data_IF_010045692706
#
_entry.id   IF_010045692706
#
_cell.length_a   1.000
_cell.length_b   1.000
_cell.length_c   1.000
_cell.angle_alpha   90.00
_cell.angle_beta   90.00
_cell.angle_gamma   90.00
#
_symmetry.space_group_name_H-M   'P 1'
#
loop_
_entity.id
_entity.type
_entity.pdbx_description
1 polymer ?
#
# COMPACT_ATOMS: atom_id res chain seq x y z
N UNK A 1 -2.50 3.65 7.13
CA UNK A 1 -0.83 3.92 6.27
C UNK A 1 -0.19 3.67 6.10
N UNK A 2 0.63 4.11 6.88
CA UNK A 2 2.25 4.18 7.16
C UNK A 2 2.64 2.92 7.02
N UNK A 3 2.20 1.81 7.74
CA UNK A 3 2.28 0.16 7.67
C UNK A 3 2.30 -0.08 5.80
N UNK A 4 0.85 0.31 5.32
CA UNK A 4 1.28 0.14 3.97
C UNK A 4 2.09 0.46 2.53
N UNK A 5 2.38 1.99 2.94
CA UNK A 5 3.72 2.50 2.63
C UNK A 5 4.52 1.54 3.09
N UNK A 6 5.52 1.60 4.25
CA UNK A 6 6.32 0.70 4.51
C UNK A 6 6.47 -0.33 3.51
N UNK A 7 5.82 -1.28 3.96
CA UNK A 7 5.83 -2.84 3.10
C UNK A 7 6.06 -2.08 1.71
N UNK A 8 5.55 -1.30 0.94
CA UNK A 8 5.30 -1.11 -0.55
C UNK A 8 6.57 -0.49 -0.76
N UNK A 9 7.86 0.34 0.31
CA UNK A 9 9.01 0.30 -0.05
C UNK A 9 9.78 -0.57 0.37
N UNK A 10 9.65 -1.77 1.26
CA UNK A 10 10.68 -2.35 1.62
C UNK A 10 10.53 -3.70 0.07
N UNK A 11 9.45 -3.60 -0.38
CA UNK A 11 9.40 -4.48 -1.59
C UNK A 11 10.14 -3.47 -3.00
N UNK A 12 10.03 -2.41 -2.86
CA UNK A 12 10.58 -1.24 -4.25
C UNK A 12 12.32 -1.75 -3.72
N UNK A 13 12.28 -1.46 -2.59
CA UNK A 13 13.81 -1.88 -2.63
C UNK A 13 14.63 -3.06 -2.19
N UNK A 14 13.73 -4.09 -2.04
CA UNK A 14 14.61 -5.66 -2.72
C UNK A 14 14.85 -5.80 -3.87
N UNK A 15 14.22 -4.50 -4.93
CA UNK A 15 14.46 -5.03 -6.16
C UNK A 15 15.68 -3.99 -6.60
N UNK A 16 15.33 -2.44 -6.15
CA UNK A 16 15.68 -1.54 -6.48
C UNK A 16 16.58 -0.49 -5.52
N UNK A 17 17.75 -1.24 -4.82
CA UNK A 17 17.81 -0.59 -3.74
C UNK A 17 18.09 1.00 -3.80
N UNK A 18 18.15 1.77 -5.14
CA UNK A 18 18.24 3.01 -5.11
C UNK A 18 17.09 3.87 -5.54
N UNK A 19 15.96 3.14 -5.43
CA UNK A 19 14.33 3.49 -4.99
C UNK A 19 14.02 4.21 -4.82
N UNK A 20 13.74 5.61 -4.81
CA UNK A 20 13.29 6.29 -3.58
C UNK A 20 11.45 6.22 -3.37
N UNK A 21 10.69 6.26 -2.30
CA UNK A 21 9.69 6.16 -2.37
C UNK A 21 9.11 7.30 -1.56
N UNK A 22 8.70 8.28 -2.19
CA UNK A 22 8.17 9.82 -1.85
C UNK A 22 6.99 10.23 -1.65
N UNK A 23 6.34 10.56 -0.69
CA UNK A 23 5.64 10.40 0.05
C UNK A 23 4.78 11.73 0.36
N UNK A 24 3.09 12.04 -0.71
CA UNK A 24 2.78 13.12 -0.09
C UNK A 24 0.88 12.58 0.03
N UNK A 25 1.16 13.72 1.69
CA UNK A 25 -0.45 13.26 2.29
C UNK A 25 -1.40 14.53 1.75
N UNK A 26 -2.41 13.97 1.46
CA UNK A 26 -3.67 14.62 0.86
C UNK A 26 -5.07 15.14 1.99
N UNK A 27 -4.46 14.33 3.19
CA UNK A 27 -5.33 14.23 4.21
C UNK A 27 -7.16 14.49 4.56
N UNK A 28 -7.05 13.72 3.47
CA UNK A 28 -8.65 13.17 2.84
C UNK A 28 -8.36 11.59 2.44
N UNK A 29 -9.52 10.73 2.36
CA UNK A 29 -9.70 9.60 1.72
C UNK A 29 -10.37 9.49 0.17
N UNK A 30 -11.28 10.79 0.21
CA UNK A 30 -11.80 11.05 -0.93
C UNK A 30 -11.91 12.63 -1.24
N UNK A 31 -11.00 13.19 -2.24
CA UNK A 31 -11.20 14.57 -2.97
C UNK A 31 -10.48 14.36 -4.44
N UNK A 32 -11.14 13.73 -5.66
CA UNK A 32 -10.52 13.97 -6.69
C UNK A 32 -9.19 15.33 -7.10
N UNK A 33 -9.72 16.55 -6.42
CA UNK A 33 -8.89 17.12 -6.80
C UNK A 33 -7.65 17.44 -5.82
N UNK A 34 -7.68 17.48 -4.78
CA UNK A 34 -6.00 17.23 -3.90
C UNK A 34 -5.84 15.90 -4.05
N UNK A 35 -6.37 14.64 -4.84
CA UNK A 35 -5.25 13.40 -4.84
C UNK A 35 -4.78 13.64 -6.38
N UNK A 36 -5.65 14.40 -7.16
CA UNK A 36 -4.58 14.59 -8.63
C UNK A 36 -3.61 15.76 -8.58
N UNK A 37 -4.00 16.43 -7.84
CA UNK A 37 -2.61 17.48 -7.44
C UNK A 37 -1.63 17.22 -6.69
N UNK A 38 -1.73 16.24 -6.03
CA UNK A 38 -0.92 15.41 -5.08
C UNK A 38 -0.11 14.59 -5.75
N UNK A 39 -0.63 13.65 -6.97
CA UNK A 39 -0.17 13.23 -7.96
C UNK A 39 0.65 13.72 -8.82
N UNK A 40 -0.18 15.06 -9.35
CA UNK A 40 0.89 15.91 -10.29
C UNK A 40 2.34 16.67 -9.30
N UNK A 41 1.90 16.35 -8.20
CA UNK A 41 3.19 17.18 -7.83
C UNK A 41 4.24 16.08 -7.78
N UNK A 42 3.97 14.91 -7.66
CA UNK A 42 5.25 14.18 -7.42
C UNK A 42 5.51 13.55 -8.69
N UNK A 43 4.95 13.85 -9.80
CA UNK A 43 4.91 13.89 -11.27
C UNK A 43 6.05 14.42 -11.66
N UNK A 44 5.73 15.88 -11.45
CA UNK A 44 6.46 17.08 -11.35
C UNK A 44 8.03 16.64 -10.96
N UNK A 45 8.40 16.04 -9.49
CA UNK A 45 9.14 15.79 -9.13
C UNK A 45 10.06 14.74 -9.57
N UNK A 46 9.62 13.72 -10.53
CA UNK A 46 10.22 12.81 -11.87
C UNK A 46 9.23 11.46 -11.26
N UNK A 47 8.69 11.71 -10.16
CA UNK A 47 8.25 9.78 -9.67
C UNK A 47 7.56 9.02 -11.50
N UNK A 48 8.01 8.06 -11.73
CA UNK A 48 7.49 7.78 -12.30
C UNK A 48 7.26 6.21 -12.72
N UNK A 49 6.42 6.11 -10.91
CA UNK A 49 5.01 5.25 -10.59
C UNK A 49 4.62 6.38 -9.46
N UNK A 50 3.39 6.07 -9.84
CA UNK A 50 2.14 6.82 -8.57
C UNK A 50 1.90 5.43 -7.94
N UNK A 51 1.78 5.17 -6.68
CA UNK A 51 0.70 4.20 -5.70
C UNK A 51 -0.29 5.03 -4.56
N UNK A 52 -0.94 5.14 -4.72
CA UNK A 52 -2.13 5.53 -4.05
C UNK A 52 -2.60 4.74 -2.57
N UNK A 53 -3.13 5.44 -1.79
CA UNK A 53 -3.94 4.80 -0.65
C UNK A 53 -5.26 5.96 -0.59
N UNK A 54 -5.85 5.84 -1.20
CA UNK A 54 -7.24 6.94 -1.55
C UNK A 54 -8.18 6.49 -2.53
N UNK A 55 -9.34 6.91 -2.56
CA UNK A 55 -10.21 6.30 -3.14
C UNK A 55 -10.90 6.50 -4.63
N UNK A 56 -10.40 7.78 -5.11
CA UNK A 56 -10.44 8.32 -6.41
C UNK A 56 -9.58 7.41 -7.75
N UNK A 57 -9.75 8.05 -8.67
CA UNK A 57 -8.81 7.46 -9.65
C UNK A 57 -8.13 8.51 -10.42
N UNK A 58 -8.18 9.68 -9.40
CA UNK A 58 -8.08 11.36 -9.88
C UNK A 58 -6.32 10.87 -10.23
N UNK A 59 -5.44 9.73 -9.63
CA UNK A 59 -4.07 9.86 -9.20
C UNK A 59 -3.98 9.10 -10.34
N UNK A 60 -4.28 8.14 -10.71
CA UNK A 60 -4.66 7.25 -12.15
C UNK A 60 -4.61 8.04 -13.71
N UNK A 61 -5.30 8.94 -13.79
CA UNK A 61 -5.84 9.84 -14.55
C UNK A 61 -4.22 10.84 -14.51
N UNK A 62 -3.81 11.08 -13.82
CA UNK A 62 -2.70 11.92 -13.80
C UNK A 62 -1.27 11.14 -14.35
N UNK A 63 -1.08 10.13 -13.87
CA UNK A 63 -0.13 9.03 -14.38
C UNK A 63 -0.10 8.46 -15.85
N UNK A 64 -1.61 8.58 -16.41
CA UNK A 64 -1.59 8.36 -17.43
C UNK A 64 -1.47 8.74 -18.47
N UNK A 65 -1.83 10.29 -18.16
CA UNK A 65 -1.44 11.72 -18.99
C UNK A 65 -0.10 11.68 -18.97
N UNK A 66 0.88 11.40 -17.92
CA UNK A 66 1.96 11.99 -17.80
C UNK A 66 3.14 10.60 -18.01
N UNK A 67 2.33 9.42 -18.75
CA UNK A 67 3.42 8.19 -19.19
C UNK A 67 4.15 7.82 -18.23
N UNK A 68 3.64 7.73 -16.46
CA UNK A 68 3.74 6.94 -16.11
C UNK A 68 2.84 5.91 -15.79
N UNK A 69 3.45 5.42 -14.78
CA UNK A 69 2.84 3.85 -13.84
C UNK A 69 1.55 4.10 -12.79
N UNK A 70 0.94 3.23 -12.52
CA UNK A 70 0.14 3.43 -11.06
C UNK A 70 -0.63 1.70 -10.92
N UNK A 71 -0.32 2.40 -9.43
CA UNK A 71 -0.85 1.21 -8.47
C UNK A 71 -1.85 2.00 -7.64
N UNK A 72 -3.48 1.27 -8.23
CA UNK A 72 -4.33 1.77 -7.50
C UNK A 72 -4.50 1.03 -6.09
N UNK A 73 -5.66 0.89 -5.59
CA UNK A 73 -6.16 0.99 -3.93
C UNK A 73 -7.41 0.39 -3.76
N UNK A 74 -7.17 -1.06 -3.03
CA UNK A 74 -8.40 -1.57 -2.37
C UNK A 74 -9.23 -2.50 -4.07
N UNK A 75 -9.71 -1.77 -4.92
CA UNK A 75 -9.86 -2.96 -6.14
C UNK A 75 -9.59 -2.34 -7.38
N UNK A 76 -9.88 -3.45 -8.64
CA UNK A 76 -9.22 -3.36 -9.79
C UNK A 76 -9.97 -2.01 -10.19
N UNK A 77 -8.92 -0.90 -10.66
CA UNK A 77 -9.27 0.17 -11.13
C UNK A 77 -8.78 0.16 -12.94
N UNK A 78 -8.37 -0.83 -13.39
CA UNK A 78 -7.73 -0.61 -14.52
C UNK A 78 -8.44 -0.30 -15.69
N UNK A 79 -9.82 -0.44 -15.67
CA UNK A 79 -10.59 0.51 -16.77
C UNK A 79 -10.34 2.20 -16.55
N UNK A 80 -9.80 2.48 -15.63
CA UNK A 80 -10.05 4.13 -15.13
C UNK A 80 -8.81 4.76 -15.98
N UNK A 81 -7.70 4.03 -16.20
CA UNK A 81 -6.52 3.97 -16.17
C UNK A 81 -5.71 2.93 -17.13
N UNK A 82 -6.23 2.54 -17.58
CA UNK A 82 -5.59 1.27 -18.56
C UNK A 82 -4.30 1.07 -19.32
N UNK A 83 -3.52 2.30 -19.59
CA UNK A 83 -2.17 2.25 -20.03
C UNK A 83 -1.17 2.54 -18.26
N UNK A 84 -1.44 3.43 -17.56
CA UNK A 84 -0.76 3.17 -16.59
C UNK A 84 -0.87 2.35 -15.62
N UNK A 85 -2.18 1.56 -15.49
CA UNK A 85 -2.21 0.70 -14.39
C UNK A 85 -1.32 -0.42 -14.58
N UNK A 86 -0.98 -0.96 -13.24
CA UNK A 86 0.10 -2.23 -13.01
C UNK A 86 -1.20 -3.12 -12.33
N UNK A 87 -1.15 -2.88 -11.19
CA UNK A 87 -2.26 -3.76 -10.50
C UNK A 87 -2.87 -2.95 -9.08
N UNK A 88 -3.66 -3.27 -8.25
CA UNK A 88 -3.54 -3.16 -7.16
C UNK A 88 -4.02 -4.20 -5.67
N UNK A 89 -3.61 -3.90 -4.53
CA UNK A 89 -4.11 -4.84 -3.29
C UNK A 89 -5.84 -4.90 -3.29
N UNK A 90 -6.03 -5.60 -3.46
CA UNK A 90 -7.15 -6.13 -3.40
C UNK A 90 -7.98 -6.66 -2.51
N UNK A 91 -9.72 -6.73 -1.63
CA UNK A 91 -9.87 -7.66 -0.26
C UNK A 91 -11.29 -8.41 -1.29
N UNK A 92 -11.24 -9.76 -0.65
CA UNK A 92 -11.74 -10.52 -0.95
C UNK A 92 -13.17 -10.85 0.55
N UNK A 93 -13.78 -9.71 0.22
CA UNK A 93 -14.82 -9.51 1.60
C UNK A 93 -15.96 -10.73 1.56
N UNK A 94 -15.87 -11.83 0.32
CA UNK A 94 -17.24 -12.43 0.22
C UNK A 94 -17.18 -13.61 1.48
N UNK A 95 -16.23 -14.67 1.15
CA UNK A 95 -16.14 -15.54 2.11
C UNK A 95 -16.18 -15.09 4.14
N UNK A 96 -15.74 -14.41 3.84
CA UNK A 96 -15.81 -13.48 5.49
C UNK A 96 -17.59 -12.95 5.95
N UNK A 97 -17.79 -12.93 4.61
CA UNK A 97 -19.21 -12.14 5.25
C UNK A 97 -20.30 -13.63 5.32
N UNK A 98 -19.89 -14.15 4.39
CA UNK A 98 -20.66 -15.30 3.85
C UNK A 98 -20.57 -16.67 5.53
N UNK A 99 -19.27 -16.61 6.17
CA UNK A 99 -18.80 -16.82 7.83
C UNK A 99 -19.65 -15.99 8.64
N UNK A 100 -19.88 -15.11 8.65
CA UNK A 100 -20.66 -13.89 9.85
C UNK A 100 -22.09 -14.48 9.45
N UNK A 101 -22.59 -14.54 8.57
CA UNK A 101 -23.82 -14.98 8.25
C UNK A 101 -24.40 -16.35 8.98
N UNK A 102 -23.75 -17.03 8.50
CA UNK A 102 -23.92 -18.37 8.51
C UNK A 102 -23.61 -18.86 10.40
N UNK A 103 -22.87 -18.38 11.26
CA UNK A 103 -21.94 -18.38 12.57
C UNK A 103 -23.49 -17.80 13.43
N UNK A 104 -24.21 -16.01 12.64
CA UNK A 104 -25.39 -15.93 13.33
C UNK A 104 -26.25 -16.22 13.21
N UNK A 105 -26.82 -17.24 12.12
CA UNK A 105 -27.90 -18.25 11.70
C UNK A 105 -27.79 -19.14 12.79
N UNK A 106 -26.97 -19.68 12.90
CA UNK A 106 -26.11 -20.51 13.93
C UNK A 106 -26.34 -20.54 15.25
N UNK A 107 -26.72 -18.96 15.46
CA UNK A 107 -26.30 -18.67 17.10
C UNK A 107 -25.02 -18.65 17.58
N UNK A 108 -23.84 -18.82 16.93
CA UNK A 108 -22.25 -18.93 17.24
C UNK A 108 -21.60 -18.05 16.93
N UNK A 109 -22.09 -16.50 16.29
CA UNK A 109 -21.22 -15.37 16.15
C UNK A 109 -20.84 -15.11 17.69
N UNK A 110 -19.58 -14.99 17.32
CA UNK A 110 -18.48 -14.24 18.66
C UNK A 110 -17.88 -12.85 17.81
N UNK A 111 -18.50 -11.87 18.50
CA UNK A 111 -18.06 -10.34 17.83
C UNK A 111 -16.67 -10.21 18.49
N UNK A 112 -15.79 -9.60 17.20
CA UNK A 112 -14.26 -9.75 17.44
C UNK A 112 -13.67 -8.81 16.38
N UNK A 113 -11.99 -8.66 16.35
CA UNK A 113 -11.16 -8.47 15.30
C UNK A 113 -10.96 -9.60 14.77
N UNK A 114 -10.56 -9.36 13.12
CA UNK A 114 -10.10 -10.42 12.62
C UNK A 114 -9.32 -9.59 11.34
N UNK A 115 -8.54 -10.53 11.48
CA UNK A 115 -7.23 -9.96 10.76
C UNK A 115 -6.51 -11.16 9.90
N UNK A 116 -7.66 -11.07 8.53
CA UNK A 116 -7.20 -12.09 7.35
C UNK A 116 -6.08 -11.50 6.80
N UNK A 117 -5.44 -12.90 5.54
CA UNK A 117 -4.00 -12.42 5.25
C UNK A 117 -4.60 -12.86 3.80
N UNK A 118 -3.27 -13.18 2.98
CA UNK A 118 -3.26 -13.72 1.48
C UNK A 118 -3.57 -15.35 1.50
N UNK A 119 -3.02 -16.19 2.80
CA UNK A 119 -3.46 -17.11 3.05
C UNK A 119 -4.79 -17.52 3.40
N UNK A 120 -5.44 -16.63 4.06
CA UNK A 120 -6.82 -16.88 4.18
C UNK A 120 -7.79 -16.77 3.31
N UNK A 121 -6.95 -16.15 2.06
CA UNK A 121 -7.80 -15.51 0.55
C UNK A 121 -8.38 -14.35 1.02
N UNK A 122 -8.53 -13.40 1.83
CA UNK A 122 -9.17 -12.04 1.83
C UNK A 122 -7.78 -10.95 1.23
N UNK A 123 -6.97 -11.40 1.13
CA UNK A 123 -6.00 -10.59 0.62
C UNK A 123 -5.35 -11.05 -0.72
N UNK A 124 -5.47 -9.93 -1.80
CA UNK A 124 -4.87 -10.63 -3.07
C UNK A 124 -4.47 -9.61 -3.82
N UNK A 125 -3.64 -9.56 -5.17
CA UNK A 125 -3.59 -8.60 -6.11
C UNK A 125 -4.89 -8.36 -7.09
N UNK A 126 -4.90 -7.57 -7.57
CA UNK A 126 -6.02 -7.08 -8.63
C UNK A 126 -4.97 -7.98 -10.02
N UNK A 127 -5.67 -8.32 -11.47
CA UNK A 127 -5.23 -9.04 -12.20
C UNK A 127 -3.55 -7.62 -12.65
N UNK A 128 -2.63 -8.32 -13.04
CA UNK A 128 -0.98 -7.38 -13.67
C UNK A 128 -1.60 -7.00 -14.48
N UNK A 129 -1.59 -5.73 -15.46
CA UNK A 129 -1.54 -5.36 -16.51
C UNK A 129 -0.85 -6.05 -17.57
N UNK A 130 -1.59 -6.52 -18.81
CA UNK A 130 -0.83 -7.16 -19.67
C UNK A 130 0.19 -6.89 -20.31
N UNK A 131 0.83 -5.46 -20.29
CA UNK A 131 2.06 -5.07 -20.96
C UNK A 131 3.37 -5.10 -19.58
N UNK A 132 2.96 -5.61 -18.50
CA UNK A 132 4.01 -6.39 -17.48
C UNK A 132 5.08 -7.27 -17.94
N UNK A 133 6.24 -6.99 -18.15
CA UNK A 133 7.14 -8.36 -18.62
C UNK A 133 7.07 -9.67 -17.90
N UNK A 134 6.79 -10.68 -18.65
CA UNK A 134 6.43 -12.09 -18.09
C UNK A 134 7.48 -12.57 -16.82
N UNK A 135 8.89 -11.99 -16.75
CA UNK A 135 9.68 -12.08 -15.87
C UNK A 135 9.66 -11.95 -14.51
N UNK A 136 8.77 -10.12 -14.55
CA UNK A 136 8.34 -9.41 -13.65
C UNK A 136 7.51 -10.52 -13.02
N UNK A 137 6.09 -10.68 -13.62
CA UNK A 137 4.97 -11.42 -13.05
C UNK A 137 5.48 -12.21 -12.34
N UNK A 138 6.38 -13.42 -13.13
CA UNK A 138 6.60 -14.47 -12.36
C UNK A 138 7.51 -14.29 -11.19
N UNK A 139 8.05 -13.32 -10.81
CA UNK A 139 8.97 -12.58 -9.52
C UNK A 139 7.38 -12.58 -8.57
N UNK A 140 6.60 -11.74 -9.12
CA UNK A 140 5.48 -11.01 -8.31
C UNK A 140 4.56 -12.56 -7.54
N UNK A 141 4.20 -13.57 -8.70
CA UNK A 141 4.06 -14.86 -8.27
C UNK A 141 4.39 -15.79 -7.36
N UNK A 142 5.71 -15.26 -7.51
CA UNK A 142 6.73 -16.27 -6.54
C UNK A 142 6.61 -15.65 -4.80
N UNK A 143 6.83 -14.41 -4.94
CA UNK A 143 6.94 -13.80 -4.03
C UNK A 143 5.44 -13.37 -3.33
N UNK A 144 4.37 -13.67 -4.00
CA UNK A 144 3.11 -14.10 -3.33
C UNK A 144 2.91 -15.24 -2.91
N UNK A 145 3.71 -16.09 -3.07
CA UNK A 145 3.75 -17.79 -3.08
C UNK A 145 4.28 -17.64 -1.56
N UNK A 146 5.07 -17.03 -1.80
CA UNK A 146 5.85 -17.26 -0.65
C UNK A 146 5.53 -16.59 0.90
N UNK A 147 4.97 -15.22 0.59
CA UNK A 147 3.46 -14.85 1.69
C UNK A 147 2.29 -15.55 1.91
N UNK A 148 1.77 -16.63 1.15
CA UNK A 148 0.86 -16.90 1.70
C UNK A 148 1.53 -18.19 2.10
N UNK A 149 2.54 -19.28 1.76
CA UNK A 149 3.32 -20.37 2.51
C UNK A 149 3.83 -20.36 3.60
N UNK A 150 4.21 -18.57 3.95
CA UNK A 150 4.93 -18.18 5.60
C UNK A 150 5.96 -18.34 5.31
N UNK A 151 6.82 -18.22 4.01
CA UNK A 151 7.94 -18.46 4.21
C UNK A 151 8.66 -17.02 4.36
N UNK A 152 8.10 -16.30 3.73
CA UNK A 152 8.54 -14.26 3.68
C UNK A 152 7.54 -13.69 4.18
N UNK A 153 8.28 -12.94 4.73
CA UNK A 153 7.36 -11.82 5.65
C UNK A 153 7.40 -10.51 5.43
N UNK A 154 6.86 -9.82 4.79
CA UNK A 154 7.80 -8.16 4.66
C UNK A 154 8.15 -7.29 5.64
N UNK A 155 7.69 -7.77 6.90
CA UNK A 155 8.31 -6.71 8.51
C UNK A 155 9.56 -7.37 8.38
N UNK A 156 10.10 -8.86 8.06
CA UNK A 156 11.30 -9.90 8.75
C UNK A 156 12.48 -8.63 8.68
N UNK A 157 13.12 -8.54 9.67
CA UNK A 157 14.84 -7.66 10.09
C UNK A 157 15.72 -8.54 9.31
N UNK A 158 16.86 -7.22 9.34
CA UNK A 158 17.10 -6.21 9.58
C UNK A 158 15.91 -5.13 8.86
N UNK A 159 15.19 -4.32 9.77
CA UNK A 159 14.96 -3.04 8.97
C UNK A 159 14.82 -1.70 10.07
N UNK A 160 15.73 -0.73 9.26
CA UNK A 160 15.92 0.39 10.01
C UNK A 160 14.50 1.48 10.03
N UNK A 161 14.45 2.69 11.03
CA UNK A 161 13.76 3.60 10.50
C UNK A 161 14.51 4.99 9.23
N UNK A 162 13.94 5.94 9.49
CA UNK A 162 14.82 7.30 8.48
C UNK A 162 15.32 7.94 9.46
N UNK A 163 15.55 7.55 10.20
CA UNK A 163 17.13 8.05 11.05
C UNK A 163 18.26 7.24 11.61
N UNK A 164 17.98 5.63 10.78
CA UNK A 164 19.02 4.77 10.95
C UNK A 164 18.51 4.06 12.08
N UNK A 165 17.68 3.96 12.96
CA UNK A 165 17.30 3.17 14.26
C UNK A 165 16.92 1.99 13.87
N UNK A 166 16.97 0.63 14.73
CA UNK A 166 16.31 -0.60 14.76
C UNK A 166 15.01 -0.79 14.40
N UNK A 167 14.17 -0.42 13.30
CA UNK A 167 12.75 -0.82 13.99
C UNK A 167 12.56 -3.03 14.17
N UNK A 168 13.16 -3.07 13.19
CA UNK A 168 13.15 -4.89 13.67
C UNK A 168 14.57 -5.71 13.49
N UNK A 169 15.15 -6.25 14.28
CA UNK A 169 16.38 -6.43 14.50
C UNK A 169 16.43 -8.18 13.30
N UNK A 170 17.86 -7.97 13.45
CA UNK A 170 18.05 -9.54 11.62
C UNK A 170 17.52 -10.72 12.46
N UNK A 171 16.84 -11.52 11.65
CA UNK A 171 16.64 -12.70 11.74
C UNK A 171 14.75 -12.46 12.87
N UNK A 172 14.63 -11.51 13.36
CA UNK A 172 13.19 -11.03 13.69
C UNK A 172 12.14 -10.68 12.79
N UNK A 173 11.10 -10.95 13.55
CA UNK A 173 9.71 -10.47 12.41
C UNK A 173 8.73 -9.66 12.96
N UNK A 174 8.46 -8.75 12.93
CA UNK A 174 7.57 -7.47 13.61
C UNK A 174 6.13 -8.01 13.61
N UNK A 175 5.42 -8.71 15.16
CA UNK A 175 4.07 -8.57 15.15
C UNK A 175 2.82 -7.76 14.98
N UNK A 176 2.01 -8.49 14.94
CA UNK A 176 0.60 -7.83 14.37
C UNK A 176 0.52 -6.57 15.12
N UNK A 177 0.71 -6.57 16.56
CA UNK A 177 0.34 -5.48 17.71
C UNK A 177 1.46 -3.73 16.99
N UNK A 178 2.97 -4.50 16.90
CA UNK A 178 3.78 -3.18 16.18
C UNK A 178 3.48 -2.98 14.72
N UNK A 179 3.34 -3.77 14.21
CA UNK A 179 2.47 -3.42 12.92
C UNK A 179 0.99 -2.52 12.92
N UNK A 180 0.60 -2.81 14.00
CA UNK A 180 -0.95 -1.91 13.94
C UNK A 180 -0.71 -0.61 14.55
N UNK A 181 0.58 -0.51 15.42
CA UNK A 181 0.89 0.87 16.03
C UNK A 181 2.23 1.51 15.37
N UNK A 182 2.38 1.17 13.91
CA UNK A 182 3.34 1.50 12.90
C UNK A 182 3.49 3.23 13.32
N UNK A 183 4.34 4.30 13.62
CA UNK A 183 3.87 5.41 13.44
C UNK A 183 5.25 6.53 13.02
N UNK A 184 6.37 5.24 12.41
CA UNK A 184 7.62 5.73 11.78
C UNK A 184 7.53 5.00 10.22
N UNK A 185 8.67 5.53 9.16
CA UNK A 185 8.78 5.15 7.80
C UNK A 185 10.10 4.51 7.63
N UNK A 186 10.09 3.53 7.19
CA UNK A 186 11.08 2.38 7.03
C UNK A 186 12.40 3.96 6.35
N UNK A 187 13.81 3.16 6.06
CA UNK A 187 14.73 4.07 5.89
C UNK A 187 14.28 3.91 3.92
N UNK A 188 15.08 4.79 3.40
CA UNK A 188 14.60 5.23 2.07
C UNK A 188 13.04 5.51 1.39
N UNK A 189 12.34 6.01 2.53
CA UNK A 189 11.15 6.74 2.48
C UNK A 189 11.19 8.01 2.49
N UNK A 190 11.01 8.79 1.99
CA UNK A 190 11.32 10.43 1.95
C UNK A 190 9.90 11.07 1.94
N UNK A 191 9.86 12.07 3.52
CA UNK A 191 8.74 12.33 3.60
C UNK A 191 8.70 12.25 5.10
N UNK A 192 7.27 13.17 5.89
CA UNK A 192 7.03 12.85 7.31
C UNK A 192 5.86 12.17 7.33
N UNK A 193 5.85 11.37 8.48
CA UNK A 193 4.75 10.27 8.96
C UNK A 193 3.50 10.92 8.87
N UNK A 194 3.26 12.79 8.63
CA UNK A 194 2.07 13.12 9.17
C UNK A 194 1.37 13.05 10.66
N UNK A 195 2.60 12.34 11.72
CA UNK A 195 2.35 12.11 13.03
C UNK A 195 2.65 13.68 13.61
N UNK A 196 3.62 14.17 13.08
CA UNK A 196 4.52 15.59 13.26
C UNK A 196 3.18 16.61 13.94
N UNK A 197 3.38 17.23 15.34
CA UNK A 197 2.16 18.10 15.57
C UNK A 197 2.48 19.39 14.61
N UNK A 198 2.95 19.72 14.26
CA UNK A 198 3.09 21.04 13.69
C UNK A 198 3.08 21.22 11.88
N UNK A 199 3.21 20.23 10.95
CA UNK A 199 3.17 20.40 9.81
C UNK A 199 1.57 20.11 9.01
N UNK A 200 1.06 19.13 9.67
CA UNK A 200 -0.36 18.57 9.06
C UNK A 200 -1.45 19.44 8.89
N UNK A 201 -1.16 20.84 9.32
CA UNK A 201 -2.77 21.33 9.32
C UNK A 201 -2.44 22.68 8.69
N UNK A 202 -2.31 22.83 7.63
CA UNK A 202 -2.34 23.92 7.30
C UNK A 202 -3.02 25.19 7.87
N UNK A 203 -2.87 26.33 8.52
CA UNK A 203 -3.47 27.62 8.91
C UNK A 203 -4.99 27.36 8.53
N UNK A 204 -6.17 27.48 8.76
CA UNK A 204 -7.82 27.66 7.91
C UNK A 204 -6.72 29.50 7.43
N UNK A 205 -6.98 28.81 5.94
CA UNK A 205 -7.15 30.41 5.35
C UNK A 205 -8.56 31.20 6.01
N UNK A 206 -8.30 32.09 6.70
CA UNK A 206 -9.28 33.41 7.17
C UNK A 206 -9.62 34.09 6.20
N UNK A 207 -10.60 33.92 5.16
CA UNK A 207 -10.69 35.01 4.44
C UNK A 207 -12.12 35.52 4.78
#
# INVERSE_FOLDING_TARGET
VIRGINAFALGVQETNPDAVVEVAWTSTWFDPVVEGDSAQALLDKGADVIAMHQDSTAAGDKAEAAGARWVSYNSDMSAFAPNAFLTAPVWNWGPRYVDIIESAAAGTYTPGYYWGSMADGIVDLAPIADDVDADVVAAVEARKAEIIDGTFHPFSGPINDQAGNVMVAAGETMDDGSMLGMGLFVEGVVGATGNEPDDFWPEPVVG
#
